data_IF_084100057852
#
_entry.id   IF_084100057852
#
_cell.length_a   1.000
_cell.length_b   1.000
_cell.length_c   1.000
_cell.angle_alpha   90.00
_cell.angle_beta   90.00
_cell.angle_gamma   90.00
#
_symmetry.space_group_name_H-M   'P 1'
#
loop_
_entity.id
_entity.type
_entity.pdbx_description
1 polymer ?
#
# COMPACT_ATOMS: atom_id res chain seq x y z
N UNK A 1 7.10 38.90 11.63
CA UNK A 1 5.62 38.36 12.05
C UNK A 1 4.68 38.19 10.45
N UNK A 2 4.61 37.32 9.95
CA UNK A 2 3.68 37.36 9.14
C UNK A 2 1.93 36.82 10.09
N UNK A 3 0.96 37.72 9.73
CA UNK A 3 -0.20 37.30 10.56
C UNK A 3 -0.91 36.36 9.92
N UNK A 4 -1.57 35.51 10.98
CA UNK A 4 -2.58 34.15 10.15
C UNK A 4 -3.83 34.53 9.99
N UNK A 5 -4.67 34.64 9.17
CA UNK A 5 -5.72 35.42 8.79
C UNK A 5 -6.79 33.98 8.74
N UNK A 6 -7.52 33.76 9.77
CA UNK A 6 -8.15 32.75 10.13
C UNK A 6 -9.63 32.31 9.07
N UNK A 7 -9.89 33.63 7.98
CA UNK A 7 -11.21 33.46 6.97
C UNK A 7 -10.88 33.42 5.65
N UNK A 8 -9.57 32.53 5.52
CA UNK A 8 -9.08 32.14 4.01
C UNK A 8 -10.20 30.77 3.39
N UNK A 9 -11.10 30.56 2.66
CA UNK A 9 -11.48 29.63 2.50
C UNK A 9 -10.08 28.56 1.64
N UNK A 10 -10.45 27.30 1.92
CA UNK A 10 -9.20 26.48 1.60
C UNK A 10 -9.48 25.89 -0.44
N UNK A 11 -9.71 26.85 -1.28
CA UNK A 11 -10.28 26.69 -2.24
C UNK A 11 -8.79 27.22 -3.30
N UNK A 12 -7.85 27.23 -2.48
CA UNK A 12 -6.28 27.30 -3.18
C UNK A 12 -4.94 26.68 -2.62
N UNK A 13 -5.55 25.80 -2.08
CA UNK A 13 -4.28 25.08 -1.87
C UNK A 13 -3.74 24.16 -3.15
N UNK A 14 -3.28 24.79 -4.11
CA UNK A 14 -2.68 23.99 -5.22
C UNK A 14 -1.87 22.76 -5.14
N UNK A 15 -2.13 21.50 -5.30
CA UNK A 15 -1.21 20.61 -5.30
C UNK A 15 -0.30 21.08 -6.14
N UNK A 16 1.06 21.00 -5.49
CA UNK A 16 2.52 21.20 -6.04
C UNK A 16 2.63 19.88 -6.42
N UNK A 17 1.70 19.16 -7.65
CA UNK A 17 2.32 18.02 -8.20
C UNK A 17 1.48 17.32 -9.29
N UNK A 18 1.61 17.69 -10.91
CA UNK A 18 0.70 17.01 -11.46
C UNK A 18 2.37 16.25 -12.30
N UNK A 19 2.88 15.32 -12.76
CA UNK A 19 3.38 14.53 -13.44
C UNK A 19 2.21 14.83 -14.20
N UNK A 20 2.29 15.60 -15.58
CA UNK A 20 2.54 15.28 -17.02
C UNK A 20 3.84 14.45 -17.81
N UNK A 21 3.34 13.53 -17.66
CA UNK A 21 4.39 12.88 -18.42
C UNK A 21 4.44 10.94 -18.22
N UNK A 22 4.05 10.14 -19.42
CA UNK A 22 4.23 8.94 -19.74
C UNK A 22 5.31 8.65 -20.49
N UNK A 23 6.41 8.24 -19.58
CA UNK A 23 7.51 7.51 -20.78
C UNK A 23 8.58 7.13 -19.13
N UNK A 24 8.84 5.53 -19.34
CA UNK A 24 9.23 4.44 -18.00
C UNK A 24 11.24 5.03 -18.36
N UNK A 25 11.67 4.05 -17.10
CA UNK A 25 12.74 3.99 -16.66
C UNK A 25 13.60 4.63 -15.55
N UNK A 26 12.97 3.45 -14.44
CA UNK A 26 13.93 4.28 -13.22
C UNK A 26 12.70 3.31 -12.02
N UNK A 27 12.76 2.44 -11.72
CA UNK A 27 12.02 1.72 -10.03
C UNK A 27 12.05 2.35 -9.26
N UNK A 28 11.87 3.64 -8.50
CA UNK A 28 12.28 4.33 -7.38
C UNK A 28 10.54 4.98 -7.49
N UNK A 29 9.97 4.52 -6.63
CA UNK A 29 8.30 4.38 -6.15
C UNK A 29 8.84 6.35 -5.44
N UNK A 30 8.52 7.27 -5.94
CA UNK A 30 9.15 8.49 -5.98
C UNK A 30 7.91 9.41 -5.27
N UNK A 31 6.92 8.91 -5.30
CA UNK A 31 5.47 9.21 -4.50
C UNK A 31 5.68 9.01 -2.90
N UNK A 32 6.01 10.10 -1.77
CA UNK A 32 5.80 10.03 -0.92
C UNK A 32 4.53 9.04 -0.28
N UNK A 33 3.20 9.55 -1.02
CA UNK A 33 1.76 9.00 -1.31
C UNK A 33 1.81 8.22 -1.49
N UNK A 34 2.39 7.26 -2.52
CA UNK A 34 2.30 6.13 -2.73
C UNK A 34 3.24 4.60 -1.63
N UNK A 35 4.19 5.56 -1.05
CA UNK A 35 4.89 5.00 0.38
C UNK A 35 4.22 5.07 1.51
N UNK A 36 3.38 6.21 1.65
CA UNK A 36 2.69 5.76 2.48
C UNK A 36 1.10 5.00 2.38
N UNK A 37 0.66 4.90 1.39
CA UNK A 37 -0.47 3.71 0.65
C UNK A 37 -0.01 2.28 1.14
N UNK A 38 1.41 2.34 0.30
CA UNK A 38 2.01 0.75 0.84
C UNK A 38 2.25 0.71 2.28
N UNK A 39 2.59 1.12 3.08
CA UNK A 39 2.25 1.31 4.63
C UNK A 39 1.15 0.68 5.25
N UNK A 40 0.34 1.52 4.70
CA UNK A 40 -0.98 1.27 4.82
C UNK A 40 -2.13 0.04 4.53
N UNK A 41 -1.43 -0.61 3.52
CA UNK A 41 -1.75 -1.83 3.25
C UNK A 41 -1.25 -2.63 3.42
N UNK A 42 0.44 -2.58 3.99
CA UNK A 42 0.79 -3.51 4.72
C UNK A 42 0.36 -3.69 6.26
N UNK A 43 0.29 -2.24 6.67
CA UNK A 43 -0.72 -2.53 8.12
C UNK A 43 -1.63 -3.59 8.38
N UNK A 44 -2.93 -3.18 6.98
CA UNK A 44 -3.74 -4.12 6.94
C UNK A 44 -3.78 -5.53 6.92
N UNK A 45 -2.61 -5.45 6.46
CA UNK A 45 -2.33 -7.05 5.48
C UNK A 45 -1.81 -7.87 7.02
N UNK A 46 -1.27 -7.03 7.69
CA UNK A 46 -0.70 -7.94 9.12
C UNK A 46 -1.37 -7.98 9.98
N UNK A 47 -2.34 -6.84 10.27
CA UNK A 47 -3.74 -7.23 11.25
C UNK A 47 -4.15 -8.22 10.91
N UNK A 48 -4.67 -8.51 9.81
CA UNK A 48 -5.59 -9.84 9.65
C UNK A 48 -4.70 -10.82 9.22
N UNK A 49 -3.36 -11.17 9.38
CA UNK A 49 -2.32 -12.30 9.54
C UNK A 49 -2.27 -12.62 10.95
N UNK A 50 -2.19 -11.70 11.89
CA UNK A 50 -2.71 -11.75 12.83
C UNK A 50 -3.69 -11.91 13.68
N UNK A 51 -4.84 -11.56 13.20
CA UNK A 51 -6.24 -11.84 13.81
C UNK A 51 -5.95 -13.39 13.60
N UNK A 52 -5.75 -14.15 12.48
CA UNK A 52 -5.88 -15.24 11.62
C UNK A 52 -4.87 -16.15 11.90
N UNK A 53 -3.54 -15.68 13.19
CA UNK A 53 -2.54 -16.59 13.53
C UNK A 53 -1.20 -16.96 11.85
N UNK A 54 -1.40 -16.23 11.40
CA UNK A 54 -0.73 -17.06 10.12
C UNK A 54 0.82 -16.62 10.52
N UNK A 55 1.56 -17.35 9.88
CA UNK A 55 3.00 -17.31 9.82
C UNK A 55 3.35 -17.31 8.79
N UNK A 56 4.75 -16.96 8.18
CA UNK A 56 5.16 -16.66 6.55
C UNK A 56 4.84 -16.78 5.29
N UNK A 57 4.94 -18.44 6.26
CA UNK A 57 4.41 -19.23 4.42
C UNK A 57 2.98 -19.14 4.57
N UNK A 58 2.17 -19.33 5.12
CA UNK A 58 0.69 -19.49 5.65
C UNK A 58 0.35 -17.66 4.43
N UNK A 59 0.76 -16.99 5.02
CA UNK A 59 1.12 -15.56 4.68
C UNK A 59 0.88 -15.61 3.09
N UNK A 60 2.26 -15.51 2.75
CA UNK A 60 2.74 -16.11 1.40
C UNK A 60 1.74 -16.78 0.38
N UNK A 61 1.00 -17.98 1.10
CA UNK A 61 0.19 -18.66 0.03
C UNK A 61 -0.70 -18.07 0.23
N UNK A 62 -1.70 -17.59 0.77
CA UNK A 62 -2.87 -16.55 1.18
C UNK A 62 -2.97 -15.51 0.60
N UNK A 63 -1.75 -14.58 0.04
CA UNK A 63 -1.89 -13.42 -0.37
C UNK A 63 -1.06 -13.94 -1.63
N UNK A 64 -0.53 -14.61 -2.06
CA UNK A 64 0.11 -14.80 -3.27
C UNK A 64 1.68 -14.13 -3.38
N UNK A 65 1.83 -13.25 -2.30
CA UNK A 65 3.42 -12.60 -2.06
C UNK A 65 4.30 -13.75 -1.99
N UNK A 66 5.68 -13.48 -2.26
CA UNK A 66 6.87 -14.34 -2.13
C UNK A 66 7.24 -14.26 -0.53
N UNK A 67 8.01 -14.90 -0.77
CA UNK A 67 8.38 -15.23 0.97
C UNK A 67 8.96 -13.57 1.01
N UNK A 68 10.16 -12.95 0.42
CA UNK A 68 10.67 -11.71 0.11
C UNK A 68 9.91 -10.79 0.96
N UNK A 69 8.62 -10.33 -0.01
CA UNK A 69 7.79 -9.49 0.15
C UNK A 69 7.16 -9.74 1.26
N UNK A 70 6.63 -10.80 1.69
CA UNK A 70 6.47 -11.38 3.46
C UNK A 70 6.93 -10.48 4.16
N UNK A 71 8.22 -10.86 3.75
CA UNK A 71 9.10 -10.11 5.17
C UNK A 71 9.28 -8.94 5.25
N UNK A 72 9.51 -8.18 4.10
CA UNK A 72 9.25 -6.96 3.50
C UNK A 72 8.33 -6.25 4.68
N UNK A 73 6.95 -6.72 4.64
CA UNK A 73 5.44 -6.17 5.23
C UNK A 73 5.83 -6.85 6.75
N UNK A 74 6.61 -7.45 6.96
CA UNK A 74 6.34 -8.23 8.26
C UNK A 74 7.30 -6.89 9.15
N UNK A 75 8.94 -6.55 8.49
CA UNK A 75 9.52 -5.54 8.76
C UNK A 75 9.60 -4.08 8.71
N UNK A 76 8.08 -4.08 8.19
CA UNK A 76 7.91 -2.60 7.68
C UNK A 76 8.48 -1.57 6.59
N UNK A 77 9.43 -2.67 6.01
CA UNK A 77 10.39 -2.45 4.48
C UNK A 77 9.81 -2.16 3.38
N UNK A 78 8.12 -2.08 3.61
CA UNK A 78 7.46 -2.07 2.23
C UNK A 78 8.15 -0.64 1.44
N UNK A 79 9.27 -0.09 1.24
CA UNK A 79 9.65 1.19 -0.15
C UNK A 79 9.50 0.50 -1.07
N UNK A 80 9.82 -0.88 -1.65
CA UNK A 80 9.97 -1.33 -2.54
C UNK A 80 8.79 -2.23 -3.23
N UNK A 81 7.57 -2.36 -2.23
CA UNK A 81 6.65 -2.62 -2.79
C UNK A 81 5.65 -1.81 -3.66
N UNK A 82 5.03 -2.62 -4.74
CA UNK A 82 4.11 -1.52 -5.33
C UNK A 82 3.13 -1.57 -4.60
N UNK A 83 2.28 -0.57 -4.07
CA UNK A 83 0.45 -0.59 -3.38
C UNK A 83 0.02 -1.17 -4.47
N UNK A 84 -0.32 -1.62 -5.80
CA UNK A 84 -0.94 -2.54 -6.60
C UNK A 84 -0.62 -3.74 -6.33
N UNK A 85 0.62 -4.40 -5.72
CA UNK A 85 1.08 -5.78 -5.12
C UNK A 85 -0.19 -5.68 -4.17
N UNK A 86 0.22 -5.23 -2.64
CA UNK A 86 -0.30 -5.19 -1.79
C UNK A 86 -1.77 -5.12 -1.53
N UNK A 87 -2.19 -4.35 -2.85
CA UNK A 87 -4.04 -3.99 -2.71
C UNK A 87 -4.39 -5.51 -3.40
N UNK A 88 -3.68 -5.95 -4.28
CA UNK A 88 -4.14 -7.38 -4.40
C UNK A 88 -4.16 -8.63 -3.73
N UNK A 89 -2.72 -8.46 -2.89
CA UNK A 89 -2.38 -9.07 -1.47
C UNK A 89 -3.48 -8.86 -0.62
N UNK A 90 -4.35 -8.11 -0.10
CA UNK A 90 -5.27 -7.47 0.84
C UNK A 90 -6.81 -8.16 0.11
N UNK A 91 -6.84 -7.91 -1.14
CA UNK A 91 -7.83 -8.22 -1.63
C UNK A 91 -8.17 -9.90 -1.28
N UNK A 92 -7.14 -10.60 -1.88
CA UNK A 92 -7.05 -12.14 -1.64
C UNK A 92 -7.58 -12.57 -0.22
N UNK A 93 -6.31 -11.52 0.94
CA UNK A 93 -6.47 -12.39 2.29
C UNK A 93 -7.84 -11.92 2.68
N UNK A 94 -9.47 -11.01 2.28
CA UNK A 94 -10.27 -10.56 2.46
C UNK A 94 -11.04 -11.61 1.88
N UNK A 95 -10.66 -12.81 1.04
CA UNK A 95 -11.36 -13.44 0.05
C UNK A 95 -11.96 -12.83 -0.85
N UNK A 96 -11.81 -11.04 -1.22
CA UNK A 96 -12.65 -10.66 -2.00
C UNK A 96 -12.34 -11.08 -3.46
N UNK A 97 -11.16 -11.75 -3.59
CA UNK A 97 -10.82 -12.04 -5.01
C UNK A 97 -10.32 -14.09 -5.39
N UNK A 98 -11.64 -14.40 -4.38
CA UNK A 98 -11.61 -16.04 -4.69
C UNK A 98 -12.71 -15.68 -5.98
N UNK A 99 -12.39 -15.69 -7.66
CA UNK A 99 -13.22 -16.13 -8.11
C UNK A 99 -13.32 -17.66 -8.44
N UNK A 100 -13.67 -18.32 -7.38
CA UNK A 100 -13.36 -20.05 -7.55
C UNK A 100 -13.76 -20.77 -6.21
N UNK A 101 -14.63 -20.12 -5.47
CA UNK A 101 -15.36 -20.88 -4.52
C UNK A 101 -17.03 -20.46 -4.69
N UNK A 102 -17.73 -21.34 -5.77
CA UNK A 102 -18.52 -21.99 -6.08
C UNK A 102 -18.81 -22.83 -6.52
N UNK A 103 -19.56 -23.81 -5.68
CA UNK A 103 -19.07 -25.82 -6.59
C UNK A 103 -17.89 -26.16 -6.04
#
# INVERSE_FOLDING_TARGET
MTSFDPDMPFENATPIGRPIGRQGGGLWFNDRTELAQARTLAGWIMILAEDRGLDDRQLAVATGLDLEDVRAVREGTVAMLPPRLLNRALARLEGRNDEGRLQ
#
